data_IF_970888969839
#
_entry.id   IF_970888969839
#
_cell.length_a   1.000
_cell.length_b   1.000
_cell.length_c   1.000
_cell.angle_alpha   90.00
_cell.angle_beta   90.00
_cell.angle_gamma   90.00
#
_symmetry.space_group_name_H-M   'P 1'
#
loop_
_entity.id
_entity.type
_entity.pdbx_description
1 polymer ?
#
# COMPACT_ATOMS: atom_id res chain seq x y z
N UNK A 1 10.27 17.42 -20.44
CA UNK A 1 11.15 16.11 -19.36
C UNK A 1 10.94 15.79 -18.26
N UNK A 2 10.49 17.34 -17.26
CA UNK A 2 9.91 17.10 -15.66
C UNK A 2 9.12 16.18 -15.56
N UNK A 3 8.40 16.20 -16.60
CA UNK A 3 7.09 16.03 -16.52
C UNK A 3 7.01 14.29 -16.51
N UNK A 4 7.70 13.92 -17.42
CA UNK A 4 8.63 12.72 -18.02
C UNK A 4 8.52 11.86 -16.80
N UNK A 5 9.47 12.26 -16.00
CA UNK A 5 9.99 11.93 -14.87
C UNK A 5 9.19 11.48 -13.87
N UNK A 6 8.30 12.72 -13.31
CA UNK A 6 7.63 13.04 -12.62
C UNK A 6 6.05 11.41 -12.73
N UNK A 7 5.85 11.60 -14.10
CA UNK A 7 5.25 10.03 -14.49
C UNK A 7 6.04 8.79 -14.29
N UNK A 8 7.34 8.65 -14.71
CA UNK A 8 7.65 7.62 -14.28
C UNK A 8 7.95 7.23 -12.50
N UNK A 9 8.19 8.11 -12.14
CA UNK A 9 7.92 7.63 -10.50
C UNK A 9 6.67 6.88 -9.90
N UNK A 10 5.80 7.87 -10.79
CA UNK A 10 4.20 7.30 -10.19
C UNK A 10 4.23 5.93 -10.80
N UNK A 11 4.40 6.10 -12.10
CA UNK A 11 3.86 4.64 -12.48
C UNK A 11 4.86 3.63 -12.56
N UNK A 12 5.92 3.94 -11.56
CA UNK A 12 6.57 2.94 -10.70
C UNK A 12 5.62 2.09 -9.44
N UNK A 13 5.32 3.68 -8.93
CA UNK A 13 4.22 3.40 -7.72
C UNK A 13 3.09 2.53 -7.95
N UNK A 14 2.33 3.29 -8.75
CA UNK A 14 1.44 2.52 -9.27
C UNK A 14 1.52 1.22 -9.82
N UNK A 15 2.69 0.58 -10.23
CA UNK A 15 2.68 -0.97 -10.03
C UNK A 15 3.09 -1.57 -9.38
N UNK A 16 3.77 -1.15 -8.87
CA UNK A 16 4.12 -1.46 -7.22
C UNK A 16 2.94 -1.95 -6.55
N UNK A 17 1.68 -0.82 -6.66
CA UNK A 17 0.55 -1.42 -5.35
C UNK A 17 -0.35 -2.13 -6.18
N UNK A 18 0.03 -2.02 -7.65
CA UNK A 18 -1.27 -2.85 -8.43
C UNK A 18 -0.29 -4.64 -8.40
N UNK A 19 0.80 -4.81 -7.82
CA UNK A 19 1.27 -5.64 -7.91
C UNK A 19 1.45 -6.43 -6.70
N UNK A 20 1.08 -5.43 -5.69
CA UNK A 20 1.28 -6.23 -4.61
C UNK A 20 -0.05 -5.86 -3.76
N UNK A 21 -1.20 -5.33 -4.38
CA UNK A 21 -2.99 -4.99 -4.37
C UNK A 21 -3.32 -6.54 -4.07
N UNK A 22 -2.94 -7.39 -4.87
CA UNK A 22 -3.90 -8.89 -4.59
C UNK A 22 -3.23 -9.96 -3.72
N UNK A 23 -1.66 -9.40 -3.60
CA UNK A 23 -0.93 -10.22 -2.48
C UNK A 23 -1.52 -10.08 -0.99
N UNK A 24 -1.92 -8.14 -0.84
CA UNK A 24 -1.95 -8.00 0.46
C UNK A 24 -3.94 -8.00 0.37
N UNK A 25 -4.36 -7.90 -0.42
CA UNK A 25 -5.33 -8.39 -0.33
C UNK A 25 -5.99 -9.87 0.25
N UNK A 26 -5.25 -11.07 -0.39
CA UNK A 26 -5.31 -12.28 -0.10
C UNK A 26 -4.90 -12.31 1.42
N UNK A 27 -3.88 -11.72 1.59
CA UNK A 27 -3.66 -12.06 2.99
C UNK A 27 -4.27 -11.24 3.92
N UNK A 28 -5.37 -9.73 3.84
CA UNK A 28 -6.41 -9.67 4.31
C UNK A 28 -7.19 -9.98 4.65
N UNK A 29 -8.01 -10.97 3.60
CA UNK A 29 -9.11 -11.66 3.61
C UNK A 29 -8.42 -13.18 4.19
N UNK A 30 -7.59 -13.76 4.26
CA UNK A 30 -7.11 -14.33 5.39
C UNK A 30 -7.40 -14.21 6.50
N UNK A 31 -6.55 -12.92 6.93
CA UNK A 31 -6.43 -12.64 8.62
C UNK A 31 -8.08 -11.97 9.08
N UNK A 32 -8.67 -11.83 8.16
CA UNK A 32 -9.91 -11.36 8.25
C UNK A 32 -11.13 -11.78 8.27
N UNK A 33 -10.94 -12.84 7.30
CA UNK A 33 -12.12 -13.77 7.11
C UNK A 33 -13.00 -13.03 6.63
N UNK A 34 -13.40 -11.88 6.10
CA UNK A 34 -13.73 -11.32 5.09
C UNK A 34 -13.73 -10.01 3.91
N UNK A 35 -14.21 -10.96 2.83
CA UNK A 35 -13.63 -9.74 1.41
C UNK A 35 -13.84 -7.81 1.74
N UNK A 36 -14.92 -7.74 1.52
CA UNK A 36 -15.34 -6.13 2.11
C UNK A 36 -13.89 -5.51 3.16
N UNK A 37 -14.08 -6.59 4.32
CA UNK A 37 -12.75 -5.97 5.46
C UNK A 37 -11.79 -5.81 4.77
N UNK A 38 -11.52 -6.87 3.81
CA UNK A 38 -9.96 -6.92 3.30
C UNK A 38 -9.55 -5.78 2.79
N UNK A 39 -10.91 -5.57 1.61
CA UNK A 39 -10.57 -4.35 0.89
C UNK A 39 -10.03 -3.18 1.22
N UNK A 40 -11.23 -3.03 2.40
CA UNK A 40 -11.45 -1.72 3.53
C UNK A 40 -9.60 -1.47 3.89
N UNK A 41 -9.01 -2.67 4.49
CA UNK A 41 -8.24 -2.60 4.73
C UNK A 41 -7.02 -2.40 3.50
N UNK A 42 -6.87 -2.75 3.17
CA UNK A 42 -5.95 -2.73 1.68
C UNK A 42 -6.41 -1.01 1.54
N UNK A 43 -7.36 -0.76 0.88
CA UNK A 43 -7.20 0.86 1.07
C UNK A 43 -6.70 1.52 1.95
N UNK A 44 -7.18 1.37 3.28
CA UNK A 44 -6.19 2.41 4.14
C UNK A 44 -5.16 2.16 4.42
N UNK A 45 -4.28 0.64 3.52
CA UNK A 45 -3.31 0.66 3.72
C UNK A 45 -2.22 1.95 2.75
N UNK A 46 -3.02 1.61 1.76
CA UNK A 46 -2.72 2.33 0.52
C UNK A 46 -2.93 4.10 0.61
N UNK A 47 -4.12 4.42 1.55
CA UNK A 47 -4.16 5.69 1.89
C UNK A 47 -2.77 6.13 3.01
N UNK A 48 -2.71 5.51 3.52
CA UNK A 48 -1.68 5.98 4.72
C UNK A 48 -0.21 5.96 3.97
N UNK A 49 0.14 5.17 2.91
CA UNK A 49 1.71 5.41 2.29
C UNK A 49 1.37 6.54 1.43
N UNK A 50 0.45 7.01 1.29
CA UNK A 50 0.14 7.75 -0.03
C UNK A 50 0.50 9.35 0.95
N UNK A 51 -0.41 9.42 2.20
CA UNK A 51 -0.10 10.25 3.04
C UNK A 51 1.66 10.54 3.59
N UNK A 52 2.12 9.39 4.19
CA UNK A 52 3.51 9.30 4.65
C UNK A 52 4.49 9.92 3.45
N UNK A 53 3.92 9.36 2.09
CA UNK A 53 5.16 9.69 1.06
C UNK A 53 4.70 11.53 1.38
N UNK A 54 3.66 11.85 0.86
CA UNK A 54 3.70 12.98 0.88
C UNK A 54 4.63 14.05 2.64
N UNK A 55 4.40 13.31 3.40
CA UNK A 55 4.88 14.12 4.41
C UNK A 55 6.45 13.79 4.85
N UNK A 56 7.05 12.81 4.55
CA UNK A 56 8.22 12.49 4.47
C UNK A 56 9.18 12.40 3.33
N UNK A 57 8.40 13.00 2.36
CA UNK A 57 9.03 12.48 1.36
C UNK A 57 9.65 11.12 0.93
N UNK A 58 10.85 10.63 0.56
CA UNK A 58 10.81 9.46 -0.47
C UNK A 58 11.73 8.97 0.61
N UNK A 59 11.55 8.78 1.90
CA UNK A 59 12.20 7.61 3.01
C UNK A 59 11.99 6.68 3.16
N UNK A 60 10.90 5.86 2.59
CA UNK A 60 10.27 4.76 2.83
C UNK A 60 11.19 3.39 1.60
N UNK A 61 12.41 3.01 2.17
CA UNK A 61 13.27 2.12 1.57
C UNK A 61 12.72 0.88 1.37
N UNK A 62 11.86 0.41 2.05
CA UNK A 62 11.32 -0.69 1.67
C UNK A 62 9.46 -0.68 1.86
N UNK A 63 8.87 -0.27 0.27
CA UNK A 63 8.06 -0.14 0.67
C UNK A 63 7.03 -1.33 0.44
N UNK A 64 7.12 -2.94 0.09
CA UNK A 64 6.38 -4.00 0.04
C UNK A 64 6.45 -4.20 1.91
N UNK A 65 8.19 -4.56 2.38
CA UNK A 65 7.77 -4.40 4.34
C UNK A 65 6.61 -3.35 4.51
N UNK A 66 6.86 -2.16 4.49
CA UNK A 66 5.52 -1.22 5.14
C UNK A 66 4.38 -1.28 4.84
N UNK A 67 4.22 -2.19 3.52
CA UNK A 67 2.59 -2.80 3.39
C UNK A 67 2.20 -3.38 4.14
N UNK A 68 3.11 -4.84 4.25
CA UNK A 68 2.71 -5.62 4.82
C UNK A 68 2.91 -5.38 6.04
N UNK A 69 3.47 -4.23 6.70
CA UNK A 69 3.85 -4.16 8.07
C UNK A 69 2.45 -3.35 8.57
N UNK A 70 1.81 -2.19 7.54
CA UNK A 70 0.76 -0.94 8.01
C UNK A 70 -0.75 -2.29 8.02
N UNK A 71 -0.93 -3.64 6.88
CA UNK A 71 -1.80 -4.30 7.05
C UNK A 71 -1.72 -4.81 7.89
N UNK A 72 -0.98 -5.71 8.67
CA UNK A 72 -1.21 -6.78 9.44
C UNK A 72 -1.18 -5.69 10.50
N UNK A 73 -1.13 -4.41 11.17
CA UNK A 73 -1.43 -3.91 12.29
C UNK A 73 -2.88 -3.35 11.93
N UNK A 74 -3.12 -3.05 10.95
CA UNK A 74 -4.52 -2.67 10.62
C UNK A 74 -5.41 -4.02 11.30
N UNK A 75 -4.93 -5.26 10.69
CA UNK A 75 -5.67 -6.45 11.08
C UNK A 75 -6.23 -6.90 12.47
N UNK A 76 -4.80 -6.67 12.81
CA UNK A 76 -4.97 -6.48 14.44
C UNK A 76 -5.76 -6.04 15.29
N UNK A 77 -5.72 -4.37 14.57
CA UNK A 77 -6.51 -3.38 15.36
C UNK A 77 -8.26 -3.98 15.13
N UNK A 78 -8.55 -4.36 13.83
CA UNK A 78 -9.91 -4.51 12.98
C UNK A 78 -10.23 -5.92 14.22
#
# INVERSE_FOLDING_TARGET
MRLLSIRKKNQELEQLMETERLKLLQYACYRLGNRDDAEDAVQDVFIHLHKRLRESGHDIQNLTSYLYRSLANLCISR
#
